data_IF_327243027293
#
_entry.id   IF_327243027293
#
_cell.length_a   1.000
_cell.length_b   1.000
_cell.length_c   1.000
_cell.angle_alpha   90.00
_cell.angle_beta   90.00
_cell.angle_gamma   90.00
#
_symmetry.space_group_name_H-M   'P 1'
#
loop_
_entity.id
_entity.type
_entity.pdbx_description
1 polymer ?
#
# COMPACT_ATOMS: atom_id res chain seq x y z
N UNK A 1 -2.64 -15.79 -10.36
CA UNK A 1 -3.94 -15.18 -10.41
C UNK A 1 -2.88 -13.34 -10.12
N UNK A 2 -3.88 -12.60 -11.14
CA UNK A 2 -3.59 -11.04 -11.04
C UNK A 2 -4.26 -10.69 -10.01
N UNK A 3 -3.96 -10.12 -8.18
CA UNK A 3 -4.79 -9.56 -7.84
C UNK A 3 -4.61 -8.35 -8.00
N UNK A 4 -5.22 -7.54 -8.29
CA UNK A 4 -5.58 -5.61 -8.71
C UNK A 4 -5.60 -5.22 -7.56
N UNK A 5 -4.95 -3.67 -7.32
CA UNK A 5 -5.09 -2.55 -6.15
C UNK A 5 -5.67 -1.31 -6.70
N UNK A 6 -5.97 -0.73 -6.07
CA UNK A 6 -6.04 0.74 -6.25
C UNK A 6 -4.87 1.24 -4.56
N UNK A 7 -3.98 2.46 -5.19
CA UNK A 7 -3.37 2.93 -4.11
C UNK A 7 -3.05 4.43 -4.26
N UNK A 8 -3.44 5.20 -3.32
CA UNK A 8 -3.85 6.38 -3.41
C UNK A 8 -3.85 7.00 -1.94
N UNK A 9 -4.41 8.73 -2.22
CA UNK A 9 -4.28 9.56 -0.99
C UNK A 9 -5.79 10.19 -0.92
N UNK A 10 -5.99 10.46 0.08
CA UNK A 10 -7.34 11.24 0.08
C UNK A 10 -6.72 12.88 0.10
N UNK A 11 -7.28 13.77 -0.44
CA UNK A 11 -6.55 15.21 0.12
C UNK A 11 -7.33 15.51 1.00
N UNK A 12 -6.80 16.52 2.27
CA UNK A 12 -7.03 17.39 3.36
C UNK A 12 -8.90 18.22 2.82
N UNK A 13 -8.44 18.79 1.53
CA UNK A 13 -9.79 19.58 1.13
C UNK A 13 -11.03 19.10 0.86
N UNK A 14 -10.79 17.67 0.61
CA UNK A 14 -11.85 16.95 0.87
C UNK A 14 -11.73 15.36 0.77
N UNK A 15 -11.89 14.83 2.17
CA UNK A 15 -11.42 13.61 2.60
C UNK A 15 -12.10 12.21 1.92
N UNK A 16 -13.65 12.67 1.25
CA UNK A 16 -14.24 11.76 0.90
C UNK A 16 -14.24 11.61 -0.90
N UNK A 17 -13.11 11.93 -0.93
CA UNK A 17 -12.48 11.80 -2.64
C UNK A 17 -11.37 11.23 -2.29
N UNK A 18 -11.04 10.14 -2.96
CA UNK A 18 -9.91 9.27 -2.78
C UNK A 18 -8.83 9.20 -4.48
N UNK A 19 -8.06 9.80 -4.48
CA UNK A 19 -6.91 9.95 -5.72
C UNK A 19 -5.76 8.83 -5.46
N UNK A 20 -6.56 7.77 -6.73
CA UNK A 20 -5.55 6.71 -7.08
C UNK A 20 -4.95 6.61 -8.04
N UNK A 21 -3.95 5.18 -8.21
CA UNK A 21 -3.44 4.85 -9.26
C UNK A 21 -3.61 3.19 -9.44
N UNK A 22 -4.31 2.53 -10.21
CA UNK A 22 -4.12 1.13 -9.92
C UNK A 22 -2.98 0.78 -10.30
N UNK A 23 -2.61 -0.74 -9.79
CA UNK A 23 -1.79 -1.89 -9.52
C UNK A 23 -1.93 -2.91 -10.15
N UNK A 24 -1.44 -3.52 -11.47
CA UNK A 24 -2.14 -4.60 -12.04
C UNK A 24 -1.24 -5.97 -11.20
N UNK A 25 -0.73 -6.32 -10.40
CA UNK A 25 -0.07 -7.65 -9.96
C UNK A 25 0.49 -7.14 -8.34
N UNK A 26 -0.09 -8.35 -7.63
CA UNK A 26 0.99 -8.51 -6.27
C UNK A 26 -0.09 -7.27 -5.36
N UNK A 27 -1.10 -6.78 -5.75
CA UNK A 27 -2.31 -6.26 -4.62
C UNK A 27 -2.74 -6.70 -3.65
N UNK A 28 -1.95 -7.68 -3.08
CA UNK A 28 -3.01 -8.45 -2.13
C UNK A 28 -1.59 -7.91 -0.86
N UNK A 29 -2.50 -7.66 0.38
CA UNK A 29 -2.24 -6.37 1.69
C UNK A 29 -1.00 -6.91 2.33
N UNK A 30 -0.58 -8.44 2.21
CA UNK A 30 0.67 -9.18 2.41
C UNK A 30 2.21 -8.82 1.92
N UNK A 31 2.13 -7.91 0.85
CA UNK A 31 3.02 -8.26 -0.49
C UNK A 31 2.63 -6.41 -0.10
N UNK A 32 1.50 -5.68 -0.74
CA UNK A 32 1.73 -4.14 -0.63
C UNK A 32 2.30 -3.31 0.00
N UNK A 33 1.51 -3.77 1.10
CA UNK A 33 1.74 -2.23 2.83
C UNK A 33 3.10 -2.73 2.91
N UNK A 34 3.74 -4.30 2.99
CA UNK A 34 5.40 -3.60 3.29
C UNK A 34 6.47 -3.09 2.39
N UNK A 35 6.04 -3.61 0.77
CA UNK A 35 6.34 -2.81 -0.39
C UNK A 35 6.22 -1.45 -0.36
N UNK A 36 5.16 -0.92 -0.31
CA UNK A 36 5.12 0.89 0.19
C UNK A 36 6.05 1.03 1.25
N UNK A 37 6.18 0.56 2.48
CA UNK A 37 6.83 0.98 3.42
C UNK A 37 8.39 0.99 3.05
N UNK A 38 8.96 0.08 2.09
CA UNK A 38 9.97 -0.18 1.74
C UNK A 38 10.60 0.79 0.56
N UNK A 39 9.74 1.42 -0.14
CA UNK A 39 9.56 2.82 -0.69
C UNK A 39 9.70 4.04 -0.68
N UNK A 40 8.94 4.34 1.20
CA UNK A 40 8.94 5.15 1.68
C UNK A 40 9.98 5.44 2.13
N UNK A 41 10.86 4.61 2.94
CA UNK A 41 11.75 4.43 3.26
C UNK A 41 12.91 4.52 2.16
N UNK A 42 13.47 3.56 1.29
CA UNK A 42 14.29 3.65 0.22
C UNK A 42 14.15 5.06 -0.38
N UNK A 43 12.79 5.25 -1.38
CA UNK A 43 13.18 6.22 -2.39
C UNK A 43 12.38 7.39 -1.75
N UNK A 44 11.23 7.78 -1.40
CA UNK A 44 10.61 8.42 -0.60
C UNK A 44 11.59 9.28 0.65
N UNK A 45 12.78 8.57 1.23
CA UNK A 45 13.82 9.21 2.25
C UNK A 45 12.39 9.67 3.87
N UNK A 46 11.55 8.69 3.92
CA UNK A 46 10.84 8.87 5.19
C UNK A 46 9.73 10.12 4.79
N UNK A 47 9.79 10.43 3.42
CA UNK A 47 8.25 11.61 2.87
C UNK A 47 7.22 11.12 2.61
N UNK A 48 5.99 10.94 3.34
CA UNK A 48 4.98 10.70 2.57
C UNK A 48 4.23 11.41 1.81
N UNK A 49 4.63 12.46 1.51
CA UNK A 49 4.06 13.40 0.20
C UNK A 49 4.81 12.68 -1.36
N UNK A 50 6.24 12.89 -0.61
CA UNK A 50 6.93 12.53 -2.01
C UNK A 50 6.48 10.91 -2.33
N UNK A 51 6.47 9.75 -1.24
CA UNK A 51 5.89 8.72 -1.66
C UNK A 51 4.39 8.74 -1.97
N UNK A 52 3.59 9.80 -1.84
CA UNK A 52 2.11 9.65 -2.48
C UNK A 52 2.20 10.04 -4.28
N UNK A 53 3.35 11.17 -4.49
CA UNK A 53 3.65 11.74 -5.35
C UNK A 53 4.31 10.55 -6.44
N UNK A 54 4.59 9.81 -5.92
CA UNK A 54 5.60 8.55 -7.04
C UNK A 54 4.74 7.82 -7.32
N UNK A 55 3.86 7.98 -6.37
CA UNK A 55 2.87 6.46 -6.62
C UNK A 55 1.72 6.91 -7.28
N UNK A 56 1.56 8.55 -7.53
CA UNK A 56 -0.02 8.66 -8.17
C UNK A 56 0.88 9.32 -9.52
N UNK A 57 2.09 9.27 -9.83
CA UNK A 57 2.59 9.33 -11.79
C UNK A 57 2.10 8.72 -12.14
N UNK A 58 2.12 7.46 -11.94
CA UNK A 58 1.76 6.45 -13.12
C UNK A 58 0.73 5.34 -12.67
N UNK A 59 -0.15 4.88 -13.69
CA UNK A 59 0.03 3.54 -12.87
C UNK A 59 0.69 2.13 -13.34
N UNK A 60 0.70 1.43 -12.53
CA UNK A 60 1.86 0.46 -12.05
C UNK A 60 1.14 -1.08 -12.78
N UNK A 61 2.41 -2.18 -13.43
CA UNK A 61 2.44 -2.91 -13.56
C UNK A 61 2.46 -3.52 -12.17
N UNK A 62 3.63 -3.53 -11.65
CA UNK A 62 3.76 -3.86 -10.16
C UNK A 62 4.55 -2.84 -9.46
N UNK A 63 4.78 -2.71 -8.27
CA UNK A 63 5.95 -2.21 -7.21
C UNK A 63 6.47 -3.00 -6.46
N UNK A 64 8.07 -2.45 -6.53
CA UNK A 64 8.84 -2.85 -6.61
C UNK A 64 9.70 -2.54 -6.16
N UNK A 65 10.37 -2.57 -4.98
CA UNK A 65 11.54 -0.82 -3.98
C UNK A 65 12.51 -1.71 -4.55
N UNK A 66 13.20 -2.56 -5.83
CA UNK A 66 14.51 -3.11 -6.06
C UNK A 66 14.43 -2.66 -7.61
N UNK A 67 13.43 -2.35 -8.23
CA UNK A 67 13.33 -1.76 -9.39
C UNK A 67 14.40 -1.38 -9.32
N UNK A 68 15.32 -0.68 -10.99
CA UNK A 68 16.73 0.10 -10.94
C UNK A 68 16.13 0.23 -12.65
N UNK A 69 17.29 1.86 -12.75
CA UNK A 69 16.67 2.01 -14.40
C UNK A 69 17.18 1.33 -15.86
N UNK A 70 17.68 0.07 -15.27
CA UNK A 70 18.58 -0.84 -16.24
C UNK A 70 17.53 -2.11 -16.03
N UNK A 71 16.23 -2.27 -15.16
CA UNK A 71 15.53 -3.20 -15.14
C UNK A 71 14.60 -3.38 -16.72
N UNK A 72 14.86 -4.54 -17.11
CA UNK A 72 14.76 -4.82 -18.43
C UNK A 72 13.32 -5.05 -17.87
N UNK A 73 11.95 -4.52 -18.97
CA UNK A 73 10.74 -4.81 -19.42
C UNK A 73 10.44 -5.75 -20.62
N UNK A 74 10.04 -6.62 -20.30
CA UNK A 74 9.89 -8.00 -21.75
C UNK A 74 8.74 -6.80 -22.73
N UNK A 75 8.05 -6.55 -22.26
CA UNK A 75 6.51 -5.37 -22.58
C UNK A 75 7.03 -3.95 -23.88
N UNK A 76 7.16 -3.46 -24.62
CA UNK A 76 6.37 -2.26 -24.77
C UNK A 76 6.04 -1.48 -24.32
N UNK A 77 6.33 -0.31 -24.12
CA UNK A 77 5.83 1.10 -23.40
C UNK A 77 5.40 1.01 -22.02
N UNK A 78 6.41 -0.47 -21.06
CA UNK A 78 6.93 -0.41 -19.72
C UNK A 78 8.25 0.35 -19.78
N UNK A 79 7.97 1.22 -18.46
CA UNK A 79 9.29 1.75 -17.95
C UNK A 79 9.96 1.61 -16.55
N UNK A 80 10.65 1.35 -16.32
CA UNK A 80 11.25 1.35 -14.66
C UNK A 80 11.13 2.52 -14.15
N UNK A 81 10.19 3.00 -13.08
CA UNK A 81 10.76 3.26 -11.83
C UNK A 81 11.86 3.29 -11.21
N UNK A 82 12.80 3.59 -10.89
CA UNK A 82 13.96 3.51 -9.97
C UNK A 82 13.73 3.77 -8.87
N UNK A 83 13.51 2.41 -7.53
CA UNK A 83 13.11 2.39 -6.30
C UNK A 83 11.53 2.59 -5.75
N UNK A 84 10.57 2.04 -7.01
CA UNK A 84 9.59 2.43 -7.14
C UNK A 84 8.91 1.19 -8.22
N UNK A 85 8.80 1.00 -8.55
CA UNK A 85 8.28 -0.50 -9.60
C UNK A 85 8.20 -0.22 -11.41
N UNK A 86 7.34 -0.89 -11.97
CA UNK A 86 7.43 -1.24 -13.39
C UNK A 86 6.10 -0.39 -13.68
N UNK A 87 5.82 0.82 -14.19
CA UNK A 87 4.89 1.30 -14.77
C UNK A 87 3.89 0.19 -16.15
N UNK A 88 2.55 0.31 -15.90
CA UNK A 88 1.73 -0.22 -17.39
C UNK A 88 2.05 0.17 -18.13
N UNK A 89 1.90 -0.62 -19.26
CA UNK A 89 2.59 0.06 -20.37
C UNK A 89 1.25 0.94 -20.94
N UNK A 90 1.47 2.22 -20.99
CA UNK A 90 0.75 2.94 -21.55
C UNK A 90 1.07 3.45 -23.18
N UNK A 91 0.16 2.79 -24.30
CA UNK A 91 0.21 3.14 -25.75
C UNK A 91 0.41 4.64 -26.26
N UNK A 92 -0.49 5.31 -25.05
CA UNK A 92 -0.60 6.69 -25.60
C UNK A 92 0.11 7.76 -24.25
N UNK A 93 0.50 8.63 -25.13
CA UNK A 93 1.03 10.18 -24.41
C UNK A 93 -0.04 10.92 -24.39
N UNK A 94 -0.83 11.44 -24.08
CA UNK A 94 -0.22 11.42 -22.20
C UNK A 94 -0.63 10.49 -20.95
N UNK A 95 -0.29 10.82 -19.96
CA UNK A 95 0.04 9.62 -18.34
C UNK A 95 -1.61 9.75 -18.15
N UNK A 96 -2.46 8.51 -17.82
CA UNK A 96 -3.82 8.44 -17.95
C UNK A 96 -3.72 9.52 -16.43
N UNK A 97 -5.16 9.86 -16.59
CA UNK A 97 -5.51 11.19 -15.06
C UNK A 97 -5.80 9.99 -13.93
N UNK A 98 -5.22 10.58 -12.97
CA UNK A 98 -5.45 9.73 -11.65
C UNK A 98 -7.53 9.30 -11.45
N UNK A 99 -7.33 8.02 -10.96
CA UNK A 99 -8.85 7.98 -10.72
C UNK A 99 -8.88 8.54 -9.43
N UNK A 100 -10.40 9.11 -9.42
CA UNK A 100 -10.86 10.02 -7.97
C UNK A 100 -12.67 9.69 -8.32
N UNK A 101 -12.12 8.89 -7.05
CA UNK A 101 -13.96 8.36 -6.44
C UNK A 101 -14.12 8.35 -5.30
N UNK A 102 -15.47 8.62 -4.95
CA UNK A 102 -15.42 8.47 -3.40
C UNK A 102 -15.83 6.92 -2.97
N UNK A 103 -15.18 6.85 -1.82
CA UNK A 103 -14.46 5.61 -1.38
C UNK A 103 -15.84 4.61 -0.91
N UNK A 104 -17.10 5.61 -1.07
CA UNK A 104 -18.26 4.93 -0.85
C UNK A 104 -18.66 4.01 -1.95
N UNK A 105 -18.13 4.40 -3.21
CA UNK A 105 -18.71 4.12 -4.61
C UNK A 105 -17.55 2.94 -4.77
N UNK A 106 -16.62 2.81 -4.09
CA UNK A 106 -15.12 1.53 -4.76
C UNK A 106 -16.30 0.42 -5.05
N UNK A 107 -16.96 0.32 -4.73
CA UNK A 107 -17.36 -1.20 -5.51
C UNK A 107 -17.60 -1.29 -6.89
N UNK A 108 -17.43 -0.34 -7.58
CA UNK A 108 -17.66 -0.20 -9.09
C UNK A 108 -16.38 -0.48 -9.33
N UNK A 109 -14.65 -0.10 -8.88
CA UNK A 109 -13.73 -0.81 -8.99
C UNK A 109 -13.52 -1.86 -9.46
N UNK A 110 -12.84 -2.63 -10.34
CA UNK A 110 -12.75 -3.84 -10.73
C UNK A 110 -11.07 -4.05 -9.78
N UNK A 111 -11.21 -4.08 -8.92
CA UNK A 111 -10.02 -4.72 -7.48
C UNK A 111 -10.92 -4.82 -6.39
N UNK A 112 -9.48 -5.63 -5.89
CA UNK A 112 -9.50 -6.83 -4.67
C UNK A 112 -9.52 -5.63 -3.46
N UNK A 113 -8.44 -4.87 -3.77
CA UNK A 113 -8.00 -3.74 -2.28
C UNK A 113 -7.82 -2.28 -2.92
N UNK A 114 -7.92 -1.52 -1.84
CA UNK A 114 -7.95 -0.26 -1.96
C UNK A 114 -6.98 0.37 -0.91
N UNK A 115 -5.93 0.82 -1.04
CA UNK A 115 -4.89 1.52 0.18
C UNK A 115 -4.64 2.57 -0.16
N UNK A 116 -4.96 3.64 1.02
CA UNK A 116 -4.67 5.07 1.42
C UNK A 116 -3.67 5.02 1.90
N UNK A 117 -3.01 5.75 1.95
CA UNK A 117 -1.57 6.54 2.19
C UNK A 117 -2.21 7.51 2.74
N UNK A 118 -2.23 8.06 4.24
CA UNK A 118 -2.07 9.13 5.02
C UNK A 118 -1.10 10.13 5.21
N UNK A 119 -1.22 11.82 5.03
CA UNK A 119 -0.17 12.16 4.38
C UNK A 119 0.35 13.27 6.02
N UNK A 120 -0.57 13.26 6.83
CA UNK A 120 -0.62 13.65 7.84
C UNK A 120 0.10 12.93 9.19
N UNK A 121 -0.05 10.94 8.81
CA UNK A 121 -0.06 10.04 10.12
C UNK A 121 0.80 9.12 9.44
N UNK A 122 1.43 9.16 8.75
CA UNK A 122 2.62 8.58 8.16
C UNK A 122 2.01 6.63 8.37
N UNK A 123 0.63 6.87 7.40
CA UNK A 123 0.04 5.19 7.88
C UNK A 123 -0.56 4.77 6.47
N UNK A 124 -1.15 3.39 6.23
CA UNK A 124 -1.53 2.75 5.00
C UNK A 124 -3.07 2.60 5.63
N UNK A 125 -4.00 2.85 5.66
CA UNK A 125 -5.42 2.11 5.53
C UNK A 125 -5.42 1.23 4.57
N UNK A 126 -5.87 0.19 4.71
CA UNK A 126 -6.08 -1.21 3.79
C UNK A 126 -7.59 -1.15 4.22
N UNK A 127 -8.47 -1.07 2.41
CA UNK A 127 -10.06 -1.17 2.30
C UNK A 127 -10.12 -2.58 1.49
N UNK A 128 -11.52 -3.07 1.36
CA UNK A 128 -12.06 -4.34 0.95
C UNK A 128 -12.57 -3.47 -0.53
N UNK A 129 -12.72 -4.13 -1.54
CA UNK A 129 -13.42 -3.42 -2.68
C UNK A 129 -14.65 -2.72 -2.32
N UNK A 130 -15.17 -3.45 -1.25
CA UNK A 130 -17.01 -1.66 -1.52
C UNK A 130 -16.38 -0.91 -0.43
N UNK A 131 -14.81 -0.90 -0.52
CA UNK A 131 -14.70 -0.05 0.24
C UNK A 131 -14.27 0.42 1.69
N UNK A 132 -14.74 -0.51 2.76
CA UNK A 132 -14.78 -0.75 4.01
C UNK A 132 -13.59 -1.05 4.42
N UNK A 133 -13.08 -0.19 5.50
CA UNK A 133 -11.94 -0.40 6.20
C UNK A 133 -12.06 -1.99 7.10
N UNK A 134 -10.53 -2.12 6.31
CA UNK A 134 -10.09 -3.37 7.42
C UNK A 134 -8.79 -2.66 8.63
N UNK A 135 -7.68 -2.60 8.06
CA UNK A 135 -6.95 -1.82 9.29
C UNK A 135 -6.36 -0.66 8.54
N UNK A 136 -5.39 -0.30 9.70
CA UNK A 136 -4.30 0.91 9.07
C UNK A 136 -3.08 0.39 10.25
N UNK A 137 -2.02 0.76 9.35
CA UNK A 137 -0.95 0.17 10.13
C UNK A 137 0.28 1.55 9.56
N UNK A 138 0.76 2.10 10.68
CA UNK A 138 1.94 3.18 10.37
C UNK A 138 3.44 2.30 9.57
N UNK A 139 3.86 3.27 8.72
CA UNK A 139 4.44 3.04 7.63
C UNK A 139 6.13 2.18 8.24
N UNK A 140 6.25 2.92 8.91
CA UNK A 140 7.55 2.97 10.52
C UNK A 140 7.58 1.08 10.77
N UNK A 141 6.49 0.62 10.97
CA UNK A 141 5.88 -0.21 11.80
C UNK A 141 5.97 -1.59 10.61
N UNK A 142 5.89 -1.31 9.68
CA UNK A 142 5.91 -2.15 7.90
C UNK A 142 7.41 -2.45 7.68
N UNK A 143 8.42 -1.62 7.73
CA UNK A 143 9.54 -2.22 7.64
C UNK A 143 10.24 -3.13 8.20
N UNK A 144 10.35 -3.55 9.54
CA UNK A 144 10.12 -4.78 9.68
C UNK A 144 8.84 -5.65 9.82
N UNK A 145 8.39 -5.99 9.39
CA UNK A 145 7.74 -7.18 9.93
C UNK A 145 8.11 -8.13 10.61
N UNK A 146 8.15 -7.60 11.86
CA UNK A 146 8.56 -8.61 12.72
C UNK A 146 7.82 -9.82 12.25
N UNK A 147 9.22 -10.71 12.55
CA UNK A 147 9.38 -12.53 12.00
C UNK A 147 8.23 -12.71 13.39
N UNK A 148 7.15 -13.18 13.45
CA UNK A 148 6.26 -13.96 13.73
C UNK A 148 6.78 -14.61 15.11
N UNK A 149 7.13 -14.35 15.79
CA UNK A 149 7.54 -14.95 17.37
C UNK A 149 6.76 -14.89 18.27
N UNK A 150 5.96 -15.76 18.24
CA UNK A 150 5.18 -16.83 18.86
C UNK A 150 5.87 -16.49 20.30
N UNK A 151 5.10 -15.71 21.16
CA UNK A 151 5.14 -15.30 22.20
C UNK A 151 3.72 -15.55 22.95
N UNK A 152 3.44 -17.31 22.86
CA UNK A 152 2.26 -17.53 23.70
C UNK A 152 3.32 -17.08 25.18
N UNK A 153 2.40 -16.15 25.68
CA UNK A 153 2.90 -16.17 27.14
C UNK A 153 1.86 -17.40 28.24
N UNK A 154 2.84 -18.27 28.92
CA UNK A 154 1.53 -18.72 29.40
C UNK A 154 1.05 -17.97 30.64
N UNK A 155 -0.12 -17.75 30.59
CA UNK A 155 -1.00 -17.60 31.59
C UNK A 155 -0.15 -17.86 32.96
N UNK A 156 0.42 -17.92 34.15
CA UNK A 156 1.33 -18.03 35.02
C UNK A 156 -0.24 -17.97 35.73
N UNK A 157 -0.84 -19.38 36.15
CA UNK A 157 -2.04 -19.57 36.93
C UNK A 157 -1.89 -19.07 38.54
N UNK A 158 -2.25 -18.17 38.56
CA UNK A 158 -2.70 -18.09 40.11
C UNK A 158 -2.64 -18.46 40.50
N UNK A 159 -2.02 -19.29 41.63
CA UNK A 159 -2.63 -19.89 43.12
C UNK A 159 -3.03 -19.03 43.78
N UNK A 160 -4.13 -19.26 44.52
CA UNK A 160 -5.03 -18.54 45.40
C UNK A 160 -4.13 -18.71 46.43
N UNK A 161 -4.44 -17.91 47.98
CA UNK A 161 -4.20 -17.76 49.15
C UNK A 161 -5.60 -18.14 49.58
N UNK A 162 -5.54 -19.28 50.62
CA UNK A 162 -6.80 -19.47 51.59
C UNK A 162 -5.58 -20.87 52.11
N UNK A 163 -5.42 -20.15 53.71
CA UNK A 163 -5.57 -19.95 54.94
C UNK A 163 -5.57 -21.15 55.93
N UNK A 164 -4.93 -20.26 57.15
CA UNK A 164 -4.71 -21.65 58.20
C UNK A 164 -6.15 -22.57 58.51
N UNK A 165 -6.12 -23.62 59.47
CA UNK A 165 -6.40 -24.01 60.91
C UNK A 165 -5.27 -24.89 61.22
#
# INVERSE_FOLDING_TARGET
MSTHCYIGATRPDNPHLVHARFVLFDGHPAVVVPTLATIWAGHAHHDTIALITAILAHDWEYLDPDTIATTLSPFAGQRPVPGVGMTLASEVDPPEPVTVFPLCHAGHLDAEWIYLIGPDTDTIAVHTSDGTRLATYPLVNCLHPAGTDRAERPCRSRAAAGALR
#
